data_IF_083786087719
#
_entry.id   IF_083786087719
#
_cell.length_a   1.000
_cell.length_b   1.000
_cell.length_c   1.000
_cell.angle_alpha   90.00
_cell.angle_beta   90.00
_cell.angle_gamma   90.00
#
_symmetry.space_group_name_H-M   'P 1'
#
loop_
_entity.id
_entity.type
_entity.pdbx_description
1 polymer ?
#
# COMPACT_ATOMS: atom_id res chain seq x y z
N UNK A 1 6.98 1.15 27.35
CA UNK A 1 7.09 -0.13 27.23
C UNK A 1 6.72 -0.65 25.96
N UNK A 2 7.76 -1.60 25.70
CA UNK A 2 7.92 -2.44 24.39
C UNK A 2 6.69 -3.59 24.14
N UNK A 3 6.07 -3.20 23.26
CA UNK A 3 5.08 -4.38 23.00
C UNK A 3 5.77 -5.69 22.55
N UNK A 4 5.83 -6.35 23.00
CA UNK A 4 6.69 -8.11 22.44
C UNK A 4 5.21 -8.85 21.72
N UNK A 5 5.15 -8.78 20.44
CA UNK A 5 4.26 -10.06 20.07
C UNK A 5 4.44 -11.26 20.48
N UNK A 6 3.60 -11.73 21.28
CA UNK A 6 3.40 -13.53 21.72
C UNK A 6 3.30 -14.15 20.61
N UNK A 7 4.55 -15.26 20.72
CA UNK A 7 4.72 -16.43 19.27
C UNK A 7 5.82 -15.80 18.66
N UNK A 8 6.77 -14.97 18.52
CA UNK A 8 7.94 -14.83 17.49
C UNK A 8 8.99 -14.80 17.99
N UNK A 9 9.70 -14.82 19.83
CA UNK A 9 10.17 -15.14 20.55
C UNK A 9 11.18 -14.26 20.08
N UNK A 10 12.53 -14.44 20.29
CA UNK A 10 13.52 -13.80 19.70
C UNK A 10 14.83 -13.88 18.25
N UNK A 11 14.25 -13.11 17.24
CA UNK A 11 14.49 -13.60 16.02
C UNK A 11 15.91 -13.21 15.51
N UNK A 12 16.49 -12.40 16.67
CA UNK A 12 17.67 -11.79 16.31
C UNK A 12 18.61 -13.17 15.55
N UNK A 13 18.62 -14.42 16.14
CA UNK A 13 19.56 -15.24 15.83
C UNK A 13 18.84 -16.14 14.99
N UNK A 14 17.57 -16.00 14.14
CA UNK A 14 17.30 -17.16 12.99
C UNK A 14 18.19 -16.46 11.72
N UNK A 15 18.66 -17.61 10.66
CA UNK A 15 19.13 -17.40 9.95
C UNK A 15 18.17 -16.99 8.63
N UNK A 16 18.52 -15.76 7.80
CA UNK A 16 17.49 -15.54 6.39
C UNK A 16 17.01 -16.59 5.70
N UNK A 17 15.76 -16.91 6.07
CA UNK A 17 15.46 -18.10 5.15
C UNK A 17 15.40 -18.02 3.64
N UNK A 18 15.18 -16.72 3.21
CA UNK A 18 15.76 -16.42 1.67
C UNK A 18 16.46 -15.67 1.45
N UNK A 19 17.20 -15.15 0.61
CA UNK A 19 18.08 -14.03 -0.12
C UNK A 19 17.11 -13.24 -0.86
N UNK A 20 17.41 -11.69 -1.10
CA UNK A 20 16.46 -10.77 -1.67
C UNK A 20 16.65 -10.85 -3.08
N UNK A 21 17.62 -11.41 -3.47
CA UNK A 21 17.71 -11.79 -4.60
C UNK A 21 17.25 -13.30 -5.29
N UNK A 22 16.11 -13.54 -4.83
CA UNK A 22 15.64 -14.41 -4.60
C UNK A 22 14.07 -14.82 -4.75
N UNK A 23 13.47 -13.00 -4.51
CA UNK A 23 12.42 -12.91 -3.69
C UNK A 23 11.91 -11.66 -5.36
N UNK A 24 10.73 -11.81 -5.33
CA UNK A 24 10.23 -10.60 -6.37
C UNK A 24 8.92 -10.27 -5.68
N UNK A 25 8.94 -9.03 -5.78
CA UNK A 25 7.16 -8.79 -5.16
C UNK A 25 6.72 -8.19 -6.87
N UNK A 26 5.02 -8.75 -6.70
CA UNK A 26 4.38 -8.26 -8.11
C UNK A 26 3.26 -7.56 -7.58
N UNK A 27 2.93 -6.70 -8.24
CA UNK A 27 1.89 -5.81 -8.41
C UNK A 27 1.53 -5.83 -9.40
N UNK A 28 -0.04 -5.40 -9.56
CA UNK A 28 -1.39 -5.84 -10.38
C UNK A 28 -1.99 -4.14 -10.53
N UNK A 29 -1.57 -3.58 -8.90
CA UNK A 29 -1.93 -1.52 -9.50
C UNK A 29 -3.23 -1.64 -8.20
N UNK A 30 -3.79 -3.48 -7.27
CA UNK A 30 -4.48 -3.03 -6.31
C UNK A 30 -3.64 -3.08 -4.89
N UNK A 31 -2.79 -2.74 -4.46
CA UNK A 31 -1.84 -2.14 -3.41
C UNK A 31 -2.07 -1.67 -2.38
N UNK A 32 -2.93 -1.40 -1.07
CA UNK A 32 -3.09 -0.62 -0.30
C UNK A 32 -3.17 -1.28 1.03
N UNK A 33 -2.94 0.26 2.25
CA UNK A 33 -2.96 -0.78 3.10
C UNK A 33 -1.86 -1.63 4.11
N UNK A 34 -1.99 -2.92 4.90
CA UNK A 34 -0.98 -3.73 4.90
C UNK A 34 -0.53 -4.65 3.95
N UNK A 35 -0.95 -4.20 2.74
CA UNK A 35 -0.47 -4.40 1.18
C UNK A 35 0.97 -3.12 1.09
N UNK A 36 0.63 -1.89 1.38
CA UNK A 36 1.39 -0.89 1.41
C UNK A 36 2.97 -1.29 2.10
N UNK A 37 2.17 -1.57 3.63
CA UNK A 37 3.24 -1.57 4.47
C UNK A 37 4.50 -3.05 4.76
N UNK A 38 3.75 -3.98 4.07
CA UNK A 38 4.38 -5.18 3.88
C UNK A 38 5.66 -4.66 2.59
N UNK A 39 5.06 -3.83 1.81
CA UNK A 39 5.67 -3.91 0.67
C UNK A 39 7.18 -2.91 0.86
N UNK A 40 6.55 -1.70 1.65
CA UNK A 40 8.06 -1.33 2.63
C UNK A 40 8.67 -1.85 2.98
N UNK A 41 8.55 -2.87 3.64
CA UNK A 41 9.13 -3.41 4.89
C UNK A 41 10.50 -4.58 3.90
N UNK A 42 9.29 -5.11 2.89
CA UNK A 42 10.42 -5.83 1.82
C UNK A 42 11.24 -5.20 0.73
N UNK A 43 10.63 -3.51 0.04
CA UNK A 43 11.49 -2.75 -0.49
C UNK A 43 13.11 -1.78 0.21
N UNK A 44 12.59 -1.15 1.49
CA UNK A 44 13.59 -0.58 2.21
C UNK A 44 14.05 -1.40 3.16
N UNK A 45 14.40 -2.62 3.78
CA UNK A 45 14.68 -3.15 4.83
C UNK A 45 15.28 -4.61 4.08
N UNK A 46 14.22 -5.30 3.20
CA UNK A 46 14.77 -6.71 2.56
C UNK A 46 15.45 -6.38 1.36
N UNK A 47 15.49 -5.03 0.66
CA UNK A 47 15.79 -4.78 -0.75
C UNK A 47 15.55 -5.72 -1.55
N UNK A 48 14.22 -6.22 -1.98
CA UNK A 48 13.53 -7.20 -2.85
C UNK A 48 12.85 -6.49 -3.90
N UNK A 49 13.32 -6.44 -5.09
CA UNK A 49 12.79 -6.04 -6.21
C UNK A 49 11.37 -6.49 -6.80
N UNK A 50 10.71 -5.23 -7.41
CA UNK A 50 9.52 -5.14 -8.16
C UNK A 50 9.25 -5.67 -9.29
N UNK A 51 8.30 -5.80 -9.66
CA UNK A 51 7.41 -5.95 -10.61
C UNK A 51 5.98 -5.64 -11.08
N UNK A 52 5.94 -4.21 -11.61
CA UNK A 52 4.37 -3.75 -11.90
C UNK A 52 3.54 -3.58 -12.70
N UNK A 53 2.71 -4.57 -13.03
CA UNK A 53 1.75 -4.48 -14.21
C UNK A 53 0.61 -3.43 -14.68
N UNK A 54 0.41 -3.05 -15.54
CA UNK A 54 -0.09 -2.00 -16.36
C UNK A 54 0.18 -0.40 -16.39
N UNK A 55 -0.56 0.34 -15.94
CA UNK A 55 -1.03 1.67 -16.46
C UNK A 55 -1.10 2.19 -17.84
N UNK A 56 -0.83 3.52 -18.53
CA UNK A 56 -1.36 3.84 -19.17
C UNK A 56 -0.27 3.17 -20.40
N UNK A 57 -0.76 3.08 -22.19
CA UNK A 57 0.25 2.28 -22.97
C UNK A 57 1.23 3.96 -23.66
N UNK A 58 1.70 4.21 -22.78
CA UNK A 58 3.15 5.40 -22.70
C UNK A 58 4.38 4.62 -22.16
N UNK A 59 5.37 5.19 -22.52
CA UNK A 59 6.65 4.96 -21.81
C UNK A 59 6.86 5.58 -20.72
N UNK A 60 7.62 4.74 -19.42
CA UNK A 60 7.74 5.29 -18.28
C UNK A 60 7.66 4.56 -17.12
N UNK A 61 7.78 4.59 -16.21
CA UNK A 61 7.66 4.03 -14.91
C UNK A 61 6.16 4.30 -14.24
N UNK A 62 5.61 3.38 -13.48
CA UNK A 62 4.51 3.26 -12.63
C UNK A 62 4.97 2.79 -11.25
N UNK A 63 4.36 3.10 -10.32
CA UNK A 63 4.10 3.41 -8.94
C UNK A 63 3.86 1.40 -8.85
N UNK A 64 4.17 0.92 -7.61
CA UNK A 64 4.07 -0.73 -7.80
C UNK A 64 3.11 -0.32 -6.40
N UNK A 65 2.69 0.61 -6.00
CA UNK A 65 1.57 1.04 -5.08
C UNK A 65 0.29 1.72 -5.29
N UNK A 66 -1.09 0.85 -6.05
CA UNK A 66 -2.07 1.76 -6.53
C UNK A 66 -3.01 1.91 -6.17
N UNK A 67 -2.74 1.99 -4.41
CA UNK A 67 -3.56 2.39 -3.40
C UNK A 67 -3.22 3.49 -2.34
N UNK A 68 -4.83 2.93 -1.05
CA UNK A 68 -3.96 4.50 -0.05
C UNK A 68 -2.40 3.72 0.85
N UNK A 69 -1.25 5.00 0.71
CA UNK A 69 -0.26 4.38 1.58
C UNK A 69 -0.68 4.89 2.74
N UNK A 70 -1.16 4.53 3.39
CA UNK A 70 -1.69 4.66 5.01
C UNK A 70 -2.25 2.92 5.68
N UNK A 71 -2.06 2.89 7.32
CA UNK A 71 -2.49 1.70 7.36
C UNK A 71 -3.81 1.71 7.69
N UNK A 72 -4.72 2.59 7.22
CA UNK A 72 -6.00 2.82 7.58
C UNK A 72 -7.16 3.40 6.90
N UNK A 73 -7.83 3.34 6.05
CA UNK A 73 -8.83 4.23 5.77
C UNK A 73 -10.47 4.12 6.40
N UNK A 74 -10.97 4.68 6.11
CA UNK A 74 -12.53 4.83 6.04
C UNK A 74 -13.33 5.03 5.71
N UNK A 75 -14.67 4.59 5.08
CA UNK A 75 -15.33 5.61 4.45
C UNK A 75 -16.25 6.43 5.28
N UNK A 76 -16.65 7.71 4.70
CA UNK A 76 -17.64 8.73 4.66
C UNK A 76 -18.66 7.75 5.54
N UNK A 77 -19.37 7.29 5.68
CA UNK A 77 -20.35 6.59 5.77
C UNK A 77 -19.95 5.70 7.34
N UNK A 78 -18.82 5.39 7.38
CA UNK A 78 -18.56 4.78 8.67
C UNK A 78 -18.42 5.90 10.00
N UNK A 79 -17.66 7.31 9.22
CA UNK A 79 -17.57 8.36 10.01
C UNK A 79 -19.25 8.65 10.81
N UNK A 80 -20.28 9.21 9.60
CA UNK A 80 -21.63 9.31 9.85
C UNK A 80 -22.18 8.59 10.52
N UNK A 81 -21.93 7.43 10.69
CA UNK A 81 -22.18 6.34 11.63
C UNK A 81 -21.13 6.42 13.30
N UNK A 82 -20.38 6.54 13.19
CA UNK A 82 -19.55 6.59 14.32
C UNK A 82 -19.91 7.90 14.95
N UNK A 83 -20.09 8.96 14.62
CA UNK A 83 -20.62 10.17 14.97
C UNK A 83 -22.14 10.09 15.53
N UNK A 84 -22.82 9.91 14.81
CA UNK A 84 -24.26 9.53 15.47
C UNK A 84 -24.43 8.64 16.53
N UNK A 85 -23.71 7.38 16.67
CA UNK A 85 -23.47 6.67 17.85
C UNK A 85 -23.04 7.68 18.88
N UNK A 86 -21.87 8.39 18.54
CA UNK A 86 -20.75 8.88 19.87
C UNK A 86 -21.65 10.03 20.60
N UNK A 87 -22.62 10.83 19.57
CA UNK A 87 -23.24 12.15 19.89
C UNK A 87 -23.97 12.36 21.08
N UNK A 88 -24.49 11.07 21.43
CA UNK A 88 -25.70 11.01 22.66
C UNK A 88 -24.82 10.70 24.11
N UNK A 89 -23.77 10.54 23.57
CA UNK A 89 -22.40 10.52 24.97
C UNK A 89 -21.57 11.61 24.80
N UNK A 90 -21.60 12.92 23.94
CA UNK A 90 -20.69 13.81 24.36
C UNK A 90 -21.05 14.36 25.50
N UNK A 91 -20.30 14.65 26.50
CA UNK A 91 -20.37 15.43 28.05
C UNK A 91 -20.19 16.58 27.98
N UNK A 92 -19.75 17.59 27.01
CA UNK A 92 -20.02 18.90 26.91
C UNK A 92 -19.94 19.83 25.21
N UNK A 93 -20.55 20.61 25.01
CA UNK A 93 -20.58 21.41 24.12
C UNK A 93 -19.96 21.19 22.80
N UNK A 94 -18.40 21.63 23.87
CA UNK A 94 -17.30 21.31 22.60
C UNK A 94 -17.56 19.89 22.51
N UNK A 95 -17.54 18.96 22.75
CA UNK A 95 -17.61 17.60 21.81
C UNK A 95 -18.21 17.41 21.30
N UNK A 96 -20.08 17.83 21.67
CA UNK A 96 -20.97 17.90 20.32
C UNK A 96 -20.39 19.03 19.42
N UNK A 97 -20.49 19.97 19.39
CA UNK A 97 -19.69 20.71 18.40
C UNK A 97 -18.89 20.35 17.30
N UNK A 98 -17.84 19.69 18.07
CA UNK A 98 -16.66 18.78 16.98
C UNK A 98 -17.26 17.87 16.48
N UNK A 99 -18.00 16.75 16.90
CA UNK A 99 -18.94 15.58 16.60
C UNK A 99 -19.96 16.45 15.30
N UNK A 100 -20.91 17.05 15.81
CA UNK A 100 -21.87 17.51 15.13
C UNK A 100 -20.98 18.00 13.37
N UNK A 101 -20.04 18.71 12.95
CA UNK A 101 -19.25 18.86 11.97
C UNK A 101 -19.18 17.53 11.00
N UNK A 102 -19.44 16.36 11.58
CA UNK A 102 -19.33 15.05 10.54
C UNK A 102 -20.94 14.46 10.74
N UNK A 103 -21.54 15.05 10.70
CA UNK A 103 -23.40 14.35 10.49
C UNK A 103 -23.21 14.67 8.62
N UNK A 104 -22.91 15.75 8.40
CA UNK A 104 -23.11 16.24 6.76
C UNK A 104 -22.49 15.87 6.51
N UNK A 105 -22.02 15.52 5.12
CA UNK A 105 -21.10 14.60 4.34
C UNK A 105 -20.76 15.50 3.20
N UNK A 106 -19.67 16.23 3.10
CA UNK A 106 -18.56 17.33 2.31
C UNK A 106 -19.16 17.02 1.03
N UNK A 107 -19.55 16.00 0.59
CA UNK A 107 -20.40 15.43 -0.68
C UNK A 107 -21.32 14.65 -0.22
N UNK A 108 -22.23 15.42 -1.05
CA UNK A 108 -23.60 14.68 -0.77
C UNK A 108 -24.04 13.52 -1.75
N UNK A 109 -22.97 13.17 -2.36
CA UNK A 109 -23.17 12.33 -3.63
C UNK A 109 -22.54 10.77 -3.57
N UNK A 110 -22.16 10.64 -2.62
CA UNK A 110 -21.64 9.28 -1.82
C UNK A 110 -21.02 9.10 -0.55
N UNK A 111 -21.78 7.81 0.32
CA UNK A 111 -21.30 8.13 1.25
C UNK A 111 -19.80 7.13 1.19
N UNK A 112 -19.62 6.29 0.05
CA UNK A 112 -18.38 5.29 -0.15
C UNK A 112 -17.42 6.00 -0.49
N UNK A 113 -16.96 7.21 -0.66
CA UNK A 113 -15.94 7.85 -0.45
C UNK A 113 -15.30 7.73 0.62
N UNK A 114 -13.99 7.47 0.46
CA UNK A 114 -12.76 7.11 1.73
C UNK A 114 -12.15 8.01 2.13
N UNK A 115 -11.72 8.14 3.15
CA UNK A 115 -10.11 9.02 3.60
C UNK A 115 -9.44 7.90 4.46
N UNK A 116 -8.02 8.40 4.53
CA UNK A 116 -7.03 8.04 4.91
C UNK A 116 -7.22 8.54 6.67
N UNK A 117 -7.36 7.54 7.47
CA UNK A 117 -7.07 8.53 8.90
C UNK A 117 -5.93 7.97 9.94
N UNK A 118 -4.89 6.94 8.70
CA UNK A 118 -3.81 6.98 9.30
C UNK A 118 -2.61 6.92 8.29
N UNK A 119 -2.02 7.74 8.48
CA UNK A 119 -0.77 8.08 7.36
C UNK A 119 0.04 6.82 7.60
N UNK A 120 1.07 6.55 6.23
CA UNK A 120 2.79 5.81 6.75
C UNK A 120 3.42 7.06 6.46
N UNK A 121 4.39 6.83 6.94
CA UNK A 121 5.34 7.73 6.97
C UNK A 121 7.28 7.05 7.16
N UNK A 122 7.40 7.13 5.46
CA UNK A 122 8.93 6.58 5.11
C UNK A 122 9.68 6.91 6.23
N UNK A 123 10.76 5.74 6.85
CA UNK A 123 11.78 6.01 7.48
C UNK A 123 12.61 7.73 7.11
N UNK A 124 12.52 7.87 5.91
CA UNK A 124 13.82 8.95 5.50
C UNK A 124 12.78 10.19 5.75
N UNK A 125 11.51 9.83 5.77
CA UNK A 125 10.89 11.18 5.87
C UNK A 125 10.17 11.50 7.12
N UNK A 126 10.73 10.73 7.95
CA UNK A 126 10.64 10.76 9.51
C UNK A 126 10.36 12.09 10.44
N UNK A 127 11.60 12.95 9.98
CA UNK A 127 12.07 14.49 10.59
C UNK A 127 11.04 15.20 9.47
N UNK A 128 11.01 15.65 8.32
CA UNK A 128 10.03 16.05 7.48
C UNK A 128 8.30 15.96 7.55
N UNK A 129 8.37 14.89 8.11
CA UNK A 129 6.35 14.28 8.26
C UNK A 129 5.56 14.30 7.32
N UNK A 130 6.66 14.13 5.74
CA UNK A 130 5.62 13.78 4.62
C UNK A 130 5.05 12.19 4.43
N UNK A 131 3.84 12.47 4.70
CA UNK A 131 3.48 10.97 4.03
C UNK A 131 3.24 10.41 2.94
N UNK A 132 3.89 9.10 3.04
CA UNK A 132 4.42 7.93 1.80
C UNK A 132 3.14 8.47 0.66
N UNK A 133 2.09 8.91 1.03
CA UNK A 133 1.01 9.19 -0.03
C UNK A 133 1.92 10.14 -1.37
N UNK A 134 2.72 10.85 -0.75
CA UNK A 134 3.08 12.27 -1.26
C UNK A 134 4.55 11.73 -1.85
N UNK A 135 5.48 10.10 -2.04
CA UNK A 135 6.56 9.84 -1.93
C UNK A 135 6.12 8.93 -3.38
N UNK A 136 7.13 9.24 -4.30
CA UNK A 136 7.25 8.77 -5.41
C UNK A 136 7.81 7.26 -5.53
N UNK A 137 7.01 6.21 -5.65
CA UNK A 137 8.31 4.62 -5.08
C UNK A 137 7.71 4.14 -6.77
N UNK A 138 8.65 4.38 -7.80
CA UNK A 138 8.66 3.42 -9.12
C UNK A 138 8.79 2.14 -8.95
N UNK A 139 8.38 0.80 -9.43
CA UNK A 139 8.35 -0.47 -9.53
C UNK A 139 9.84 -0.28 -10.35
N UNK A 140 10.68 -1.31 -9.97
CA UNK A 140 11.51 -1.68 -10.57
C UNK A 140 11.60 -2.23 -12.61
N UNK A 141 10.83 -2.78 -12.27
CA UNK A 141 10.42 -3.19 -13.74
C UNK A 141 8.78 -3.36 -13.66
N UNK A 142 8.31 -2.53 -15.00
CA UNK A 142 6.89 -2.70 -15.61
C UNK A 142 6.51 -3.89 -16.30
N UNK A 143 5.53 -4.09 -16.71
CA UNK A 143 4.94 -4.98 -17.84
C UNK A 143 3.78 -4.30 -17.71
N UNK A 144 3.63 -4.46 -19.10
CA UNK A 144 2.27 -4.33 -19.66
C UNK A 144 1.32 -5.86 -19.76
N UNK A 145 -0.35 -5.56 -19.08
CA UNK A 145 -1.01 -6.64 -19.12
C UNK A 145 -1.12 -7.20 -21.10
N UNK A 146 -1.42 -8.61 -20.56
CA UNK A 146 -1.54 -9.15 -22.18
C UNK A 146 -2.67 -10.03 -22.03
N UNK A 147 -3.42 -10.19 -23.36
CA UNK A 147 -4.70 -11.48 -23.40
C UNK A 147 -4.60 -12.35 -22.73
N UNK A 148 -3.59 -13.42 -22.81
CA UNK A 148 -3.37 -14.46 -21.88
C UNK A 148 -3.22 -14.44 -20.33
N UNK A 149 -2.77 -13.57 -19.83
CA UNK A 149 -2.73 -13.24 -18.31
C UNK A 149 -3.97 -13.14 -17.75
N UNK A 150 -4.93 -12.37 -18.87
CA UNK A 150 -6.35 -11.92 -18.43
C UNK A 150 -7.04 -13.63 -17.92
N UNK A 151 -6.65 -14.25 -19.16
CA UNK A 151 -7.43 -15.41 -19.40
C UNK A 151 -6.67 -16.64 -18.34
N UNK A 152 -5.04 -16.69 -17.82
CA UNK A 152 -4.67 -17.44 -17.21
C UNK A 152 -3.46 -16.27 -16.54
N UNK A 153 -4.08 -16.48 -15.06
CA UNK A 153 -2.73 -15.56 -13.99
C UNK A 153 -1.80 -16.49 -14.21
N UNK A 154 -1.15 -17.74 -14.35
CA UNK A 154 0.29 -18.38 -14.34
C UNK A 154 1.02 -17.82 -15.38
N UNK A 155 0.34 -16.86 -16.51
CA UNK A 155 1.36 -16.03 -17.30
C UNK A 155 1.69 -14.99 -16.62
N UNK A 156 0.92 -14.38 -16.17
CA UNK A 156 1.51 -13.56 -15.16
C UNK A 156 2.84 -13.96 -14.44
N UNK A 157 2.49 -14.77 -13.56
CA UNK A 157 3.65 -15.61 -12.62
C UNK A 157 5.20 -15.50 -13.46
N UNK A 158 4.60 -16.05 -14.92
CA UNK A 158 5.67 -16.76 -15.56
C UNK A 158 6.43 -15.21 -16.41
N UNK A 159 5.76 -14.19 -16.34
CA UNK A 159 6.07 -12.63 -17.12
C UNK A 159 6.92 -12.31 -15.90
N UNK A 160 6.24 -12.57 -14.35
CA UNK A 160 7.19 -11.68 -13.05
C UNK A 160 8.97 -12.50 -13.19
N UNK A 161 8.28 -14.26 -13.49
CA UNK A 161 9.83 -14.80 -12.85
C UNK A 161 10.75 -14.57 -14.03
N UNK A 162 10.27 -13.99 -15.23
CA UNK A 162 11.34 -14.35 -16.82
C UNK A 162 11.85 -12.49 -16.22
N UNK A 163 10.87 -11.66 -16.03
CA UNK A 163 11.76 -10.29 -15.89
C UNK A 163 12.35 -10.52 -14.53
N UNK A 164 12.37 -11.40 -13.56
CA UNK A 164 13.24 -11.39 -12.43
C UNK A 164 14.58 -11.95 -12.35
N UNK A 165 14.35 -13.02 -12.51
CA UNK A 165 15.16 -14.37 -12.82
C UNK A 165 15.74 -14.52 -14.30
N UNK A 166 15.51 -14.56 -14.63
CA UNK A 166 15.47 -14.98 -16.45
C UNK A 166 15.66 -13.70 -17.66
N UNK A 167 16.20 -12.39 -17.07
CA UNK A 167 16.90 -11.93 -17.89
C UNK A 167 15.46 -11.11 -18.93
N UNK A 168 14.11 -11.15 -18.32
CA UNK A 168 13.09 -10.64 -19.16
C UNK A 168 13.37 -9.18 -19.36
N UNK A 169 13.35 -8.75 -20.51
CA UNK A 169 12.71 -7.02 -20.72
C UNK A 169 11.77 -6.72 -20.34
N UNK A 170 11.52 -5.25 -19.09
CA UNK A 170 10.76 -4.52 -19.20
C UNK A 170 10.33 -3.54 -20.14
N UNK A 171 8.88 -3.55 -19.99
CA UNK A 171 8.47 -2.44 -20.68
C UNK A 171 8.92 -0.69 -20.10
N UNK A 172 9.62 -0.80 -19.15
CA UNK A 172 10.10 0.23 -18.21
C UNK A 172 11.02 -0.31 -16.75
N UNK A 173 12.48 0.25 -16.94
CA UNK A 173 13.50 -0.63 -15.61
C UNK A 173 13.68 -1.34 -16.13
N UNK A 174 14.43 -2.14 -14.97
CA UNK A 174 15.41 -3.40 -15.23
C UNK A 174 15.34 -4.33 -13.52
N UNK A 175 15.36 -5.86 -13.73
CA UNK A 175 15.89 -6.17 -12.60
C UNK A 175 17.26 -6.55 -12.81
N UNK A 176 18.24 -6.48 -12.29
CA UNK A 176 19.71 -7.43 -12.86
C UNK A 176 19.22 -8.90 -12.53
#
# INVERSE_FOLDING_TARGET
MVLESSGYGNLTNLPQPFKAENIVMMYDGACASTCTIASEFLRHQANVKSVAFGGLPVKGPIEGVGGIKGSQFVTWRNISFATNFSLPYAKTDKHKAALTRYLELPLDRTTLAIVNVRDEILEDNIEDGVPAQYIREDADCRLYWTLPMIEDVTQVWKATAKAAFNGGKCAHGSIP
#
